data_IF_274316856611
#
_entry.id   IF_274316856611
#
_cell.length_a   1.000
_cell.length_b   1.000
_cell.length_c   1.000
_cell.angle_alpha   90.00
_cell.angle_beta   90.00
_cell.angle_gamma   90.00
#
_symmetry.space_group_name_H-M   'P 1'
#
loop_
_entity.id
_entity.type
_entity.pdbx_description
1 polymer ?
#
# COMPACT_ATOMS: atom_id res chain seq x y z
N UNK A 1 2.23 -15.91 -19.55
CA UNK A 1 1.26 -15.32 -18.05
C UNK A 1 1.59 -14.26 -17.29
N UNK A 2 1.06 -13.04 -17.00
CA UNK A 2 1.49 -12.35 -16.39
C UNK A 2 0.74 -12.22 -15.32
N UNK A 3 1.61 -11.77 -14.08
CA UNK A 3 0.66 -11.52 -12.57
C UNK A 3 0.93 -9.95 -12.40
N UNK A 4 0.79 -9.33 -11.16
CA UNK A 4 1.04 -7.91 -10.88
C UNK A 4 0.90 -8.70 -9.35
N UNK A 5 2.23 -8.14 -8.59
CA UNK A 5 2.60 -7.77 -7.31
C UNK A 5 2.11 -6.64 -6.30
N UNK A 6 1.16 -6.72 -5.51
CA UNK A 6 0.58 -5.38 -4.42
C UNK A 6 2.22 -4.91 -3.70
N UNK A 7 2.83 -4.13 -3.36
CA UNK A 7 3.77 -3.53 -2.85
C UNK A 7 3.29 -2.27 -1.98
N UNK A 8 3.08 -2.43 -0.56
CA UNK A 8 2.63 -0.71 -0.12
C UNK A 8 3.36 -0.85 1.12
N UNK A 9 3.43 0.43 1.49
CA UNK A 9 4.31 1.14 2.48
C UNK A 9 3.82 2.32 3.00
N UNK A 10 4.12 2.26 4.55
CA UNK A 10 3.51 3.44 4.73
C UNK A 10 4.65 4.41 5.58
N UNK A 11 4.32 5.38 5.05
CA UNK A 11 5.18 6.48 5.08
C UNK A 11 5.20 7.65 6.44
N UNK A 12 6.10 8.36 6.65
CA UNK A 12 5.71 9.85 7.95
C UNK A 12 6.67 10.59 7.05
N UNK A 13 5.34 11.56 6.80
CA UNK A 13 6.28 13.34 6.09
C UNK A 13 6.93 14.06 7.09
N UNK A 14 7.02 13.75 8.58
CA UNK A 14 7.89 14.57 9.31
C UNK A 14 8.17 13.68 10.15
N UNK A 15 9.92 13.96 10.84
CA UNK A 15 10.83 14.95 10.10
C UNK A 15 11.29 14.31 8.59
N UNK A 16 11.15 13.59 8.02
CA UNK A 16 11.19 13.23 6.76
C UNK A 16 10.89 12.00 6.22
N UNK A 17 11.28 11.56 4.71
CA UNK A 17 10.30 10.64 4.31
C UNK A 17 10.83 9.31 5.15
N UNK A 18 10.29 8.60 5.84
CA UNK A 18 10.93 7.42 6.47
C UNK A 18 9.70 6.65 6.06
N UNK A 19 9.77 5.68 5.10
CA UNK A 19 8.94 4.22 4.77
C UNK A 19 9.08 3.07 5.15
N UNK A 20 8.09 2.65 6.01
CA UNK A 20 8.17 0.64 5.81
C UNK A 20 7.20 0.20 5.08
N UNK A 21 7.34 -1.34 5.05
CA UNK A 21 6.70 -1.96 3.98
C UNK A 21 5.53 -2.16 4.72
N UNK A 22 4.76 -2.45 4.60
CA UNK A 22 3.38 -2.68 5.04
C UNK A 22 2.98 -4.58 4.19
N UNK A 23 2.62 -5.63 5.14
CA UNK A 23 2.23 -6.73 5.02
C UNK A 23 0.35 -6.57 4.15
N UNK A 24 0.40 -7.44 3.62
CA UNK A 24 -1.12 -7.35 2.92
C UNK A 24 -1.23 -8.60 2.87
N UNK A 25 -2.71 -8.90 2.60
CA UNK A 25 -3.24 -10.49 3.09
C UNK A 25 -3.17 -10.66 1.63
N UNK A 26 -3.46 -10.45 0.53
CA UNK A 26 -3.89 -10.59 -0.96
C UNK A 26 -2.14 -9.58 -1.32
N UNK A 27 -1.51 -10.26 -2.35
CA UNK A 27 -0.38 -9.86 -2.70
C UNK A 27 -0.33 -10.03 -4.19
N UNK A 28 -1.11 -10.81 -4.58
CA UNK A 28 -1.13 -11.42 -6.22
C UNK A 28 -1.96 -11.06 -7.05
N UNK A 29 -1.95 -11.07 -8.18
CA UNK A 29 -3.38 -10.48 -9.04
C UNK A 29 -3.31 -10.58 -10.23
N UNK A 30 -4.60 -11.39 -11.22
CA UNK A 30 -4.36 -11.35 -12.00
C UNK A 30 -4.20 -10.64 -13.65
N UNK A 31 -4.89 -9.17 -12.74
CA UNK A 31 -4.92 -8.22 -13.61
C UNK A 31 -4.35 -6.89 -13.16
N UNK A 32 -4.36 -5.99 -13.39
CA UNK A 32 -3.71 -4.41 -12.94
C UNK A 32 -5.02 -4.48 -12.45
N UNK A 33 -5.86 -3.96 -13.16
CA UNK A 33 -7.03 -3.51 -12.49
C UNK A 33 -7.54 -3.21 -11.10
N UNK A 34 -7.43 -5.01 -11.10
CA UNK A 34 -7.71 -5.46 -9.38
C UNK A 34 -6.74 -4.87 -8.83
N UNK A 35 -5.62 -4.98 -8.94
CA UNK A 35 -4.36 -4.43 -8.01
C UNK A 35 -4.71 -3.40 -7.61
N UNK A 36 -4.78 -2.29 -8.73
CA UNK A 36 -5.36 -1.21 -8.23
C UNK A 36 -6.10 -0.66 -7.27
N UNK A 37 -7.48 -1.36 -7.50
CA UNK A 37 -8.44 -1.06 -6.80
C UNK A 37 -8.68 -1.29 -5.12
N UNK A 38 -7.50 -3.09 -5.22
CA UNK A 38 -7.58 -3.84 -3.83
C UNK A 38 -5.95 -2.33 -3.31
N UNK A 39 -5.59 -2.27 -3.69
CA UNK A 39 -4.63 -1.03 -3.45
C UNK A 39 -5.05 0.43 -2.67
N UNK A 40 -6.11 0.67 -3.47
CA UNK A 40 -6.86 1.92 -2.80
C UNK A 40 -7.81 2.03 -1.74
N UNK A 41 -8.47 0.58 -1.77
CA UNK A 41 -9.35 0.22 -0.97
C UNK A 41 -8.48 -0.12 0.57
N UNK A 42 -7.91 -1.35 0.27
CA UNK A 42 -6.91 -1.35 1.12
C UNK A 42 -6.08 -0.48 2.11
N UNK A 43 -5.37 0.98 1.31
CA UNK A 43 -4.68 1.75 1.97
C UNK A 43 -5.93 2.67 2.95
N UNK A 44 -7.08 2.70 2.21
CA UNK A 44 -8.29 4.02 2.26
C UNK A 44 -9.17 2.75 4.01
N UNK A 45 -8.88 1.45 3.90
CA UNK A 45 -9.63 0.95 5.45
C UNK A 45 -8.34 1.16 6.56
N UNK A 46 -6.98 1.19 6.28
CA UNK A 46 -5.88 0.85 6.86
C UNK A 46 -6.32 2.28 7.77
N UNK A 47 -6.17 3.17 7.04
CA UNK A 47 -5.91 4.47 7.46
C UNK A 47 -6.97 5.02 8.66
N UNK A 48 -7.87 4.44 8.01
CA UNK A 48 -9.59 4.61 8.66
C UNK A 48 -9.41 3.52 10.40
N UNK A 49 -8.61 2.61 10.03
CA UNK A 49 -8.62 2.07 11.62
C UNK A 49 -7.08 2.15 12.50
N UNK A 50 -6.39 3.03 11.65
CA UNK A 50 -5.39 3.60 13.14
C UNK A 50 -5.37 5.13 13.29
N UNK A 51 -4.95 4.70 14.93
CA UNK A 51 -5.51 5.96 15.81
C UNK A 51 -4.71 7.48 14.72
N UNK A 52 -5.87 8.59 14.68
CA UNK A 52 -5.52 9.69 14.02
C UNK A 52 -4.40 10.42 14.54
N UNK A 53 -3.90 10.27 15.34
CA UNK A 53 -3.23 10.87 16.19
C UNK A 53 -1.45 11.22 15.66
N UNK A 54 -1.03 9.96 15.57
CA UNK A 54 0.09 9.54 14.94
C UNK A 54 -0.13 10.20 13.62
N UNK A 55 -1.22 9.66 12.62
CA UNK A 55 -1.03 10.11 11.40
C UNK A 55 -1.26 11.63 11.47
N UNK A 56 -2.16 12.51 12.06
CA UNK A 56 -2.05 13.98 11.94
C UNK A 56 -0.35 14.73 12.52
N UNK A 57 0.44 13.68 13.60
CA UNK A 57 1.82 14.54 14.24
C UNK A 57 2.55 14.78 13.05
N UNK A 58 2.51 13.37 12.54
CA UNK A 58 3.81 12.84 11.39
C UNK A 58 3.33 13.06 9.95
N UNK A 59 2.08 13.22 9.85
CA UNK A 59 1.69 13.67 8.38
C UNK A 59 1.64 12.48 7.64
N UNK A 60 1.27 11.04 8.18
CA UNK A 60 1.74 9.72 7.52
C UNK A 60 1.09 9.42 6.77
N UNK A 61 1.33 9.10 5.81
CA UNK A 61 0.47 8.58 3.82
C UNK A 61 1.05 6.73 3.67
N UNK A 62 -0.01 6.42 3.13
CA UNK A 62 0.61 5.04 2.14
C UNK A 62 0.70 5.43 1.30
N UNK A 63 1.70 4.58 0.60
CA UNK A 63 1.59 4.63 -1.10
C UNK A 63 1.97 2.80 -1.11
N UNK A 64 1.55 2.86 -2.85
CA UNK A 64 1.80 1.62 -2.82
C UNK A 64 2.18 0.90 -4.58
N UNK A 65 2.33 0.12 -5.07
CA UNK A 65 2.87 -0.14 -6.43
C UNK A 65 2.48 -1.58 -6.81
N UNK A 66 2.15 -1.58 -7.99
CA UNK A 66 0.86 -2.61 -8.52
C UNK A 66 2.57 -3.21 -9.41
N UNK A 67 3.22 -4.11 -9.57
CA UNK A 67 4.59 -4.43 -10.03
C UNK A 67 3.99 -6.01 -11.01
N UNK A 68 4.40 -5.82 -12.56
CA UNK A 68 4.27 -6.40 -13.20
C UNK A 68 5.36 -7.85 -13.34
N UNK A 69 4.62 -9.24 -13.29
CA UNK A 69 5.88 -10.35 -12.87
C UNK A 69 5.50 -11.36 -14.16
N UNK A 70 6.08 -11.97 -14.58
CA UNK A 70 6.10 -13.30 -15.28
C UNK A 70 5.96 -14.22 -14.55
N UNK A 71 5.11 -14.60 -14.63
CA UNK A 71 4.44 -16.23 -13.80
C UNK A 71 5.17 -17.34 -14.86
N UNK A 72 5.88 -17.93 -13.78
CA UNK A 72 6.37 -19.02 -14.53
C UNK A 72 5.31 -20.39 -14.69
#
# INVERSE_FOLDING_TARGET
MVKYILIMIICSGIPGNQCKPIPVPISEFKEYHECIIYGYDYSSTMLKTLDPRPINEFEMFTAFDCQERMAT
#
